data_IF_318505743237
#
_entry.id   IF_318505743237
#
_cell.length_a   1.000
_cell.length_b   1.000
_cell.length_c   1.000
_cell.angle_alpha   90.00
_cell.angle_beta   90.00
_cell.angle_gamma   90.00
#
_symmetry.space_group_name_H-M   'P 1'
#
loop_
_entity.id
_entity.type
_entity.pdbx_description
1 polymer ?
#
# COMPACT_ATOMS: atom_id res chain seq x y z
N UNK A 1 -0.50 60.90 -22.31
CA UNK A 1 -1.51 59.86 -21.43
C UNK A 1 -1.33 58.78 -21.63
N UNK A 2 -1.17 58.12 -20.77
CA UNK A 2 -0.79 56.35 -20.36
C UNK A 2 -1.99 55.83 -19.34
N UNK A 3 -2.28 54.92 -20.72
CA UNK A 3 -3.78 53.92 -20.40
C UNK A 3 -2.30 52.73 -20.19
N UNK A 4 -3.00 52.57 -18.20
CA UNK A 4 -2.54 51.19 -17.94
C UNK A 4 -4.14 50.38 -18.06
N UNK A 5 -3.87 48.97 -18.73
CA UNK A 5 -4.27 48.32 -19.17
C UNK A 5 -3.87 46.85 -18.14
N UNK A 6 -4.57 46.71 -17.09
CA UNK A 6 -4.20 45.74 -15.54
C UNK A 6 -4.50 44.25 -16.62
N UNK A 7 -3.84 43.56 -17.23
CA UNK A 7 -3.76 42.00 -16.78
C UNK A 7 -4.41 41.03 -15.64
N UNK A 8 -5.50 40.87 -15.86
CA UNK A 8 -5.84 39.57 -15.28
C UNK A 8 -5.72 38.47 -15.53
N UNK A 9 -4.02 37.84 -14.87
CA UNK A 9 -3.99 36.38 -15.36
C UNK A 9 -4.45 35.23 -14.05
N UNK A 10 -5.75 34.61 -14.68
CA UNK A 10 -5.65 33.40 -13.95
C UNK A 10 -4.78 32.25 -13.64
N UNK A 11 -4.57 31.89 -12.55
CA UNK A 11 -3.27 31.24 -12.02
C UNK A 11 -4.84 29.55 -12.12
N UNK A 12 -4.70 28.90 -13.40
CA UNK A 12 -5.09 27.75 -13.28
C UNK A 12 -4.00 26.59 -12.08
N UNK A 13 -4.32 26.53 -10.68
CA UNK A 13 -3.24 25.70 -10.11
C UNK A 13 -4.21 24.34 -10.61
N UNK A 14 -3.69 23.62 -11.26
CA UNK A 14 -3.65 21.76 -11.73
C UNK A 14 -3.27 21.41 -10.60
N UNK A 15 -4.46 21.10 -9.20
CA UNK A 15 -4.16 20.02 -8.03
C UNK A 15 -4.07 19.22 -9.02
N UNK A 16 -2.95 18.30 -9.87
CA UNK A 16 -2.46 17.29 -9.96
C UNK A 16 -2.56 15.90 -8.49
N UNK A 17 -3.77 15.79 -8.24
CA UNK A 17 -3.85 14.70 -7.33
C UNK A 17 -2.59 13.09 -7.63
N UNK A 18 -1.54 13.45 -6.82
CA UNK A 18 -0.88 12.46 -6.65
C UNK A 18 -1.31 11.01 -6.38
N UNK A 19 -1.97 10.23 -7.14
CA UNK A 19 -1.93 8.68 -6.79
C UNK A 19 -2.05 8.38 -5.41
N UNK A 20 -3.06 8.56 -4.28
CA UNK A 20 -2.83 8.60 -2.65
C UNK A 20 -2.30 6.99 -2.50
N UNK A 21 -1.68 6.79 -1.87
CA UNK A 21 -0.88 5.82 -1.63
C UNK A 21 0.09 5.70 -0.03
N UNK A 22 0.69 4.66 0.45
CA UNK A 22 1.28 4.65 1.53
C UNK A 22 2.30 3.46 1.34
N UNK A 23 2.40 3.04 2.44
CA UNK A 23 3.65 1.97 3.18
C UNK A 23 3.10 1.28 4.21
N UNK A 24 3.70 0.05 3.60
CA UNK A 24 3.14 -1.59 5.06
C UNK A 24 4.23 -2.37 4.69
N UNK A 25 4.74 -2.58 6.11
CA UNK A 25 5.62 -3.42 6.82
C UNK A 25 5.33 -4.58 6.56
N UNK A 26 6.18 -5.83 5.76
CA UNK A 26 5.51 -6.74 5.54
C UNK A 26 6.81 -7.81 6.90
N UNK A 27 6.71 -8.57 7.12
CA UNK A 27 7.91 -9.56 8.12
C UNK A 27 7.44 -11.05 7.76
N UNK A 28 8.72 -11.88 7.69
CA UNK A 28 8.33 -13.09 7.45
C UNK A 28 7.96 -13.74 8.63
N UNK A 29 8.36 -13.19 9.84
CA UNK A 29 8.06 -14.23 11.50
C UNK A 29 6.61 -13.04 11.79
N UNK A 30 5.91 -14.24 12.81
CA UNK A 30 5.39 -13.18 13.78
C UNK A 30 6.19 -12.34 14.74
N UNK A 31 4.90 -11.59 15.31
CA UNK A 31 5.61 -10.04 15.89
C UNK A 31 6.23 -9.20 15.72
N UNK A 32 6.20 -8.87 14.11
CA UNK A 32 7.48 -7.85 13.35
C UNK A 32 8.72 -8.42 13.83
N UNK A 33 9.25 -9.33 13.98
CA UNK A 33 10.50 -9.71 13.04
C UNK A 33 11.22 -10.91 11.98
N UNK A 34 12.05 -11.33 12.28
CA UNK A 34 13.05 -12.24 11.22
C UNK A 34 13.13 -11.10 9.65
N UNK A 35 12.79 -11.27 8.79
CA UNK A 35 13.26 -10.39 7.50
C UNK A 35 11.71 -9.28 7.33
N UNK A 36 12.31 -8.00 7.62
CA UNK A 36 11.21 -7.19 7.32
C UNK A 36 11.72 -6.12 5.84
N UNK A 37 10.18 -5.48 5.09
CA UNK A 37 10.37 -4.84 4.18
C UNK A 37 9.26 -3.77 4.22
N UNK A 38 9.75 -2.73 3.84
CA UNK A 38 8.73 -1.83 4.01
C UNK A 38 8.56 -1.47 2.21
N UNK A 39 7.20 -1.91 1.69
CA UNK A 39 6.52 -1.75 0.56
C UNK A 39 5.35 -0.50 -0.02
N UNK A 40 6.09 0.34 -0.63
CA UNK A 40 4.97 1.51 -0.85
C UNK A 40 4.44 0.78 -1.90
N UNK A 41 2.96 1.42 -1.93
CA UNK A 41 1.71 1.27 -2.79
C UNK A 41 1.03 2.54 -3.63
N UNK A 42 0.93 2.59 -4.10
CA UNK A 42 -0.30 3.30 -4.99
C UNK A 42 -1.76 2.79 -4.74
N UNK A 43 -2.68 3.46 -4.06
CA UNK A 43 -4.37 3.20 -4.25
C UNK A 43 -4.35 2.32 -5.48
N UNK A 44 -5.06 0.70 -5.13
CA UNK A 44 -5.56 0.46 -6.38
C UNK A 44 -4.88 -0.41 -6.93
N UNK A 45 -3.08 -0.23 -6.83
CA UNK A 45 -2.16 -1.15 -7.52
C UNK A 45 -2.08 -2.68 -7.09
N UNK A 46 -2.22 -3.65 -7.80
CA UNK A 46 -1.86 -5.06 -7.44
C UNK A 46 -0.26 -5.27 -7.28
N UNK A 47 0.05 -5.46 -6.07
CA UNK A 47 1.64 -5.79 -6.07
C UNK A 47 1.97 -7.68 -5.73
N UNK A 48 2.79 -7.79 -6.87
CA UNK A 48 3.28 -9.31 -6.82
C UNK A 48 4.41 -9.56 -5.36
N UNK A 49 4.45 -10.16 -4.58
CA UNK A 49 5.56 -10.16 -3.53
C UNK A 49 6.83 -10.72 -4.30
N UNK A 50 7.85 -10.46 -4.32
CA UNK A 50 9.23 -10.63 -4.65
C UNK A 50 9.24 -12.24 -3.78
N UNK A 51 10.46 -13.14 -4.22
CA UNK A 51 11.44 -14.32 -3.42
C UNK A 51 11.41 -14.66 -2.51
N UNK A 52 11.71 -12.76 -1.68
CA UNK A 52 12.25 -12.86 -0.08
C UNK A 52 10.43 -12.43 0.68
N UNK A 53 9.50 -12.68 0.16
CA UNK A 53 8.10 -12.35 0.54
C UNK A 53 6.85 -13.37 0.60
N UNK A 54 7.11 -13.97 -1.09
CA UNK A 54 6.03 -14.77 -1.24
C UNK A 54 6.14 -15.96 -0.43
N UNK A 55 4.67 -16.17 -0.25
CA UNK A 55 4.66 -17.08 0.72
C UNK A 55 5.34 -17.21 2.10
N UNK A 56 5.77 -16.32 2.79
CA UNK A 56 6.45 -16.03 4.25
C UNK A 56 6.18 -15.45 4.99
N UNK A 57 5.23 -14.91 4.00
CA UNK A 57 4.56 -13.25 5.57
C UNK A 57 3.71 -13.43 6.47
N UNK A 58 4.29 -13.50 8.27
CA UNK A 58 3.56 -14.04 8.50
C UNK A 58 3.52 -12.67 9.59
N UNK A 59 3.59 -11.59 9.51
CA UNK A 59 3.31 -10.20 10.50
C UNK A 59 3.38 -8.87 9.38
N UNK A 60 2.26 -8.19 9.47
CA UNK A 60 2.37 -6.83 9.23
C UNK A 60 1.68 -5.96 9.90
N UNK A 61 2.03 -4.47 9.28
CA UNK A 61 1.62 -3.13 9.59
C UNK A 61 1.64 -1.88 8.42
N UNK A 62 0.50 -1.52 8.12
CA UNK A 62 0.39 -0.13 7.61
C UNK A 62 1.32 1.23 7.83
N UNK A 63 2.00 1.82 7.54
CA UNK A 63 2.49 3.04 8.40
C UNK A 63 1.52 4.00 8.16
N UNK A 64 0.75 3.65 9.22
CA UNK A 64 -0.15 5.28 9.84
C UNK A 64 -1.53 5.06 10.04
N UNK A 65 -2.58 5.77 9.61
CA UNK A 65 -4.06 5.42 9.84
C UNK A 65 -4.90 5.88 8.34
N UNK A 66 -5.85 4.99 8.35
CA UNK A 66 -7.12 5.06 6.63
C UNK A 66 -6.92 4.16 5.91
N UNK A 67 -5.38 3.22 5.86
CA UNK A 67 -5.06 2.04 5.00
C UNK A 67 -6.64 0.72 4.99
N UNK A 68 -6.83 0.62 3.45
CA UNK A 68 -7.87 -0.78 3.96
C UNK A 68 -7.11 -1.77 2.23
N UNK A 69 -6.27 -2.75 2.83
CA UNK A 69 -5.77 -3.90 2.06
C UNK A 69 -6.10 -5.04 2.37
N UNK A 70 -5.75 -5.42 1.24
CA UNK A 70 -6.42 -7.09 0.92
C UNK A 70 -4.54 -7.65 0.70
N UNK A 71 -4.72 -8.97 1.73
CA UNK A 71 -3.49 -9.67 0.81
C UNK A 71 -4.80 -10.97 0.37
N UNK A 72 -3.28 -11.23 -1.23
CA UNK A 72 -4.02 -12.26 -1.85
C UNK A 72 -3.09 -13.53 -1.82
N UNK A 73 -3.52 -14.91 -1.76
CA UNK A 73 -3.02 -16.02 -2.17
C UNK A 73 -2.48 -16.37 -3.28
N UNK A 74 -2.44 -15.92 -4.23
CA UNK A 74 -2.37 -15.76 -5.17
C UNK A 74 -1.59 -14.70 -5.87
N UNK A 75 -0.74 -14.78 -6.88
CA UNK A 75 -0.02 -13.65 -7.60
C UNK A 75 -1.17 -12.92 -8.47
N UNK A 76 -0.78 -11.49 -9.13
CA UNK A 76 -1.97 -10.96 -9.54
C UNK A 76 -3.04 -10.43 -8.72
N UNK A 77 -3.37 -10.42 -7.62
CA UNK A 77 -4.49 -10.29 -6.43
C UNK A 77 -5.45 -11.40 -7.10
N UNK A 78 -5.13 -12.56 -6.78
CA UNK A 78 -6.56 -13.89 -6.74
C UNK A 78 -6.29 -14.75 -5.47
N UNK A 79 -6.92 -15.80 -6.12
CA UNK A 79 -7.35 -16.64 -4.83
C UNK A 79 -7.98 -16.35 -3.48
N UNK A 80 -7.48 -16.93 -2.44
CA UNK A 80 -8.16 -16.45 -0.98
C UNK A 80 -7.72 -15.43 -0.76
N UNK A 81 -8.30 -15.01 0.52
CA UNK A 81 -7.70 -13.30 0.59
C UNK A 81 -8.26 -13.50 2.14
N UNK A 82 -7.28 -12.31 2.57
CA UNK A 82 -6.93 -11.59 4.09
C UNK A 82 -6.89 -10.52 4.11
N UNK A 83 -8.14 -9.65 4.69
CA UNK A 83 -8.17 -8.18 4.65
C UNK A 83 -7.70 -7.51 6.00
N UNK A 84 -7.14 -6.47 6.09
CA UNK A 84 -6.24 -5.67 7.37
C UNK A 84 -6.06 -4.22 7.30
N UNK A 85 -6.38 -3.36 8.08
CA UNK A 85 -6.80 -2.14 8.14
C UNK A 85 -5.76 -1.82 9.47
N UNK A 86 -5.04 -2.34 10.02
CA UNK A 86 -4.20 -2.19 11.23
C UNK A 86 -3.13 -3.24 11.21
N UNK A 87 -1.81 -2.85 12.53
CA UNK A 87 -0.70 -3.93 12.80
C UNK A 87 -1.83 -5.05 12.71
N UNK A 88 -0.67 -6.33 12.61
CA UNK A 88 -1.34 -8.13 12.89
C UNK A 88 0.01 -8.51 13.08
N UNK A 89 0.16 -9.04 14.36
CA UNK A 89 0.92 -9.94 14.64
C UNK A 89 1.58 -11.15 14.27
N UNK A 90 0.03 -11.74 13.72
CA UNK A 90 0.38 -12.68 13.13
C UNK A 90 -0.82 -12.91 12.35
N UNK A 91 -0.78 -13.76 11.20
CA UNK A 91 -1.98 -14.34 10.40
C UNK A 91 -2.93 -15.33 10.35
N UNK A 92 -3.48 -15.65 11.15
CA UNK A 92 -4.29 -17.09 11.40
C UNK A 92 -4.98 -16.91 10.26
N UNK A 93 -5.09 -18.51 9.78
CA UNK A 93 -5.06 -19.07 8.27
C UNK A 93 -4.67 -18.45 7.36
N UNK A 94 -3.88 -17.40 7.31
CA UNK A 94 -3.05 -16.78 5.83
C UNK A 94 -1.47 -16.61 6.25
N UNK A 95 -1.10 -17.62 7.32
CA UNK A 95 0.50 -17.20 7.32
C UNK A 95 1.18 -17.72 6.59
N UNK A 96 2.25 -17.92 5.93
CA UNK A 96 3.12 -17.82 4.72
C UNK A 96 2.37 -18.53 3.51
N UNK A 97 1.69 -17.62 3.23
CA UNK A 97 0.69 -18.27 1.83
C UNK A 97 0.37 -17.16 0.60
N UNK A 98 0.68 -16.03 1.56
CA UNK A 98 0.70 -14.74 0.62
C UNK A 98 1.60 -14.51 -0.45
N UNK A 99 1.11 -13.93 -1.94
CA UNK A 99 1.96 -13.94 -2.67
C UNK A 99 1.75 -12.46 -3.81
N UNK A 100 0.47 -12.07 -3.34
CA UNK A 100 0.53 -10.39 -3.34
C UNK A 100 -0.72 -9.47 -2.37
N UNK A 101 -0.44 -8.52 -2.91
CA UNK A 101 -1.15 -7.59 -2.05
C UNK A 101 -1.82 -6.15 -2.97
N UNK A 102 -2.81 -5.46 -2.17
CA UNK A 102 -3.04 -4.20 -2.86
C UNK A 102 -4.20 -3.70 -1.77
N UNK A 103 -3.90 -2.18 -1.55
CA UNK A 103 -4.43 -1.39 -0.67
C UNK A 103 -4.96 0.28 -1.16
N UNK A 104 -5.70 0.73 -0.24
CA UNK A 104 -6.05 2.04 -0.82
C UNK A 104 -5.79 2.82 0.56
N UNK A 105 -6.10 4.33 0.50
CA UNK A 105 -5.27 5.07 1.81
C UNK A 105 -6.26 6.01 1.43
#
# INVERSE_FOLDING_TARGET
MLKLYALVGVLAACVGMAAAGGTVVFCTDENMQGHCVDLDYNNNDCINFGSGLNDLISSLDPEGSGHSCTLYKDYDCKGDTFGFTKHHDTLPGFNDVASSFRCTS
#
